data_IF_318042822217
#
_entry.id   IF_318042822217
#
_cell.length_a   1.000
_cell.length_b   1.000
_cell.length_c   1.000
_cell.angle_alpha   90.00
_cell.angle_beta   90.00
_cell.angle_gamma   90.00
#
_symmetry.space_group_name_H-M   'P 1'
#
loop_
_entity.id
_entity.type
_entity.pdbx_description
1 polymer ?
#
# COMPACT_ATOMS: atom_id res chain seq x y z
N UNK A 1 35.90 -55.94 -70.85
CA UNK A 1 36.84 -56.78 -69.88
C UNK A 1 36.41 -56.36 -68.40
N UNK A 2 36.14 -57.02 -67.05
CA UNK A 2 35.94 -56.98 -65.77
C UNK A 2 34.52 -55.59 -65.14
N UNK A 3 33.74 -56.46 -64.64
CA UNK A 3 33.25 -55.40 -63.71
C UNK A 3 33.93 -55.29 -62.32
N UNK A 4 33.63 -54.16 -61.74
CA UNK A 4 33.96 -54.06 -60.29
C UNK A 4 32.86 -52.85 -59.51
N UNK A 5 31.73 -54.38 -58.81
CA UNK A 5 30.86 -53.87 -57.46
C UNK A 5 31.50 -53.27 -56.53
N UNK A 6 31.17 -52.12 -56.52
CA UNK A 6 30.72 -51.64 -54.84
C UNK A 6 29.60 -50.92 -54.36
N UNK A 7 28.81 -52.04 -53.73
CA UNK A 7 28.64 -52.19 -52.72
C UNK A 7 28.92 -50.93 -51.73
N UNK A 8 27.49 -50.02 -51.10
CA UNK A 8 27.11 -50.04 -50.39
C UNK A 8 26.92 -48.11 -50.14
N UNK A 9 26.01 -47.79 -49.39
CA UNK A 9 24.81 -48.29 -48.31
C UNK A 9 23.77 -47.10 -48.16
N UNK A 10 22.52 -47.52 -48.21
CA UNK A 10 21.52 -46.28 -47.85
C UNK A 10 21.17 -46.26 -46.74
N UNK A 11 21.53 -45.46 -45.95
CA UNK A 11 21.14 -44.93 -44.34
C UNK A 11 20.09 -43.45 -44.41
N UNK A 12 18.90 -44.07 -43.98
CA UNK A 12 17.73 -43.32 -43.75
C UNK A 12 17.93 -42.80 -42.52
N UNK A 13 17.94 -41.60 -42.37
CA UNK A 13 18.03 -40.73 -41.09
C UNK A 13 17.06 -40.78 -40.90
N UNK A 14 15.46 -41.10 -39.79
CA UNK A 14 14.46 -40.65 -39.44
C UNK A 14 15.26 -39.75 -38.43
N UNK A 15 14.19 -38.26 -38.40
CA UNK A 15 14.44 -37.72 -37.13
C UNK A 15 13.10 -37.67 -36.54
N UNK A 16 13.09 -37.84 -35.40
CA UNK A 16 12.36 -38.27 -34.44
C UNK A 16 11.94 -37.17 -33.63
N UNK A 17 11.06 -35.86 -34.27
CA UNK A 17 10.47 -34.68 -33.65
C UNK A 17 9.90 -34.78 -32.24
N UNK A 18 10.88 -34.48 -31.43
CA UNK A 18 10.06 -34.60 -30.51
C UNK A 18 9.20 -33.30 -30.19
N UNK A 19 7.65 -33.19 -30.03
CA UNK A 19 7.09 -31.88 -29.65
C UNK A 19 7.34 -31.62 -28.12
N UNK A 20 7.81 -30.69 -28.19
CA UNK A 20 8.27 -29.45 -26.97
C UNK A 20 6.85 -28.83 -26.83
N UNK A 21 5.79 -29.87 -25.44
CA UNK A 21 4.54 -28.69 -24.59
C UNK A 21 5.37 -27.60 -24.01
N UNK A 22 5.02 -26.46 -25.01
CA UNK A 22 5.08 -25.10 -24.22
C UNK A 22 4.22 -25.24 -22.26
N UNK A 23 4.39 -25.06 -21.88
CA UNK A 23 3.57 -25.08 -20.60
C UNK A 23 2.49 -23.27 -20.56
N UNK A 24 1.79 -23.44 -20.95
CA UNK A 24 0.61 -22.20 -20.91
C UNK A 24 1.27 -21.54 -19.95
N UNK A 25 0.90 -20.28 -19.62
CA UNK A 25 0.96 -19.16 -18.71
C UNK A 25 -0.17 -19.39 -17.81
N UNK A 26 -0.32 -19.73 -16.82
CA UNK A 26 -1.35 -20.22 -15.54
C UNK A 26 -1.79 -18.56 -15.38
N UNK A 27 -2.64 -17.89 -15.73
CA UNK A 27 -3.81 -17.35 -15.02
C UNK A 27 -3.44 -16.84 -13.77
N UNK A 28 -2.53 -15.93 -13.74
CA UNK A 28 -2.70 -15.33 -11.63
C UNK A 28 -3.98 -14.79 -11.81
N UNK A 29 -4.59 -16.06 -10.61
CA UNK A 29 -5.82 -15.44 -9.74
C UNK A 29 -5.51 -14.89 -8.87
N UNK A 30 -5.78 -13.40 -9.13
CA UNK A 30 -5.41 -12.22 -8.18
C UNK A 30 -6.44 -12.76 -7.08
N UNK A 31 -5.61 -12.94 -6.00
CA UNK A 31 -5.75 -13.42 -4.77
C UNK A 31 -6.46 -11.88 -3.97
N UNK A 32 -7.60 -11.62 -3.78
CA UNK A 32 -8.38 -10.47 -3.36
C UNK A 32 -7.61 -10.35 -1.90
N UNK A 33 -6.59 -9.29 -2.16
CA UNK A 33 -5.30 -8.92 -1.16
C UNK A 33 -6.74 -8.28 -0.26
N UNK A 34 -7.89 -8.41 0.63
CA UNK A 34 -8.52 -7.76 1.49
C UNK A 34 -7.73 -6.01 1.38
N UNK A 35 -8.21 -5.37 1.20
CA UNK A 35 -7.49 -4.01 1.21
C UNK A 35 -7.28 -3.59 3.19
N UNK A 36 -6.06 -4.50 3.07
CA UNK A 36 -5.52 -4.06 4.46
C UNK A 36 -5.14 -2.81 5.37
N UNK A 37 -5.34 -1.83 4.39
CA UNK A 37 -4.97 -0.44 4.65
C UNK A 37 -3.32 -0.13 4.66
N UNK A 38 -3.14 0.51 4.23
CA UNK A 38 -0.90 0.79 4.21
C UNK A 38 -1.03 1.14 5.91
N UNK A 39 0.15 0.62 6.37
CA UNK A 39 0.46 1.29 7.22
C UNK A 39 1.48 2.60 7.10
N UNK A 40 0.67 3.47 7.74
CA UNK A 40 1.57 4.64 7.58
C UNK A 40 1.74 5.28 8.92
N UNK A 41 2.79 6.25 9.14
CA UNK A 41 3.00 6.92 10.25
C UNK A 41 2.99 8.25 10.51
N UNK A 42 2.40 9.09 11.04
CA UNK A 42 2.06 10.24 10.87
C UNK A 42 2.10 11.12 12.41
N UNK A 43 2.29 12.30 11.91
CA UNK A 43 2.78 13.47 13.64
C UNK A 43 1.65 14.45 13.31
N UNK A 44 1.00 14.29 14.05
CA UNK A 44 -0.15 16.12 14.02
C UNK A 44 -1.39 16.05 16.22
N UNK A 45 -1.99 16.97 15.37
CA UNK A 45 -2.53 17.49 16.79
C UNK A 45 -3.61 16.79 17.10
N UNK A 46 -3.90 15.87 18.26
CA UNK A 46 -4.62 15.11 18.25
C UNK A 46 -6.00 15.92 18.64
N UNK A 47 -7.03 16.03 18.02
CA UNK A 47 -8.54 17.08 18.90
C UNK A 47 -9.37 15.94 18.74
N UNK A 48 -10.75 16.37 20.04
CA UNK A 48 -11.22 16.16 20.02
C UNK A 48 -12.76 16.45 19.29
N UNK A 49 -14.27 15.81 18.46
CA UNK A 49 -14.79 16.65 17.76
C UNK A 49 -16.07 15.96 18.71
N UNK A 50 -17.45 16.61 18.13
CA UNK A 50 -18.52 15.93 18.63
C UNK A 50 -18.54 15.61 19.95
N UNK A 51 -18.21 16.88 20.88
CA UNK A 51 -17.91 16.88 22.09
C UNK A 51 -17.67 15.75 23.01
N UNK A 52 -16.35 14.85 22.16
CA UNK A 52 -15.37 14.02 22.35
C UNK A 52 -16.01 12.65 22.09
N UNK A 53 -17.06 12.89 21.39
CA UNK A 53 -17.51 11.12 20.40
C UNK A 53 -16.68 10.71 19.88
N UNK A 54 -16.02 11.74 18.87
CA UNK A 54 -14.41 11.37 17.83
C UNK A 54 -12.92 12.20 17.92
N UNK A 55 -12.55 11.53 17.74
CA UNK A 55 -11.17 11.91 17.79
C UNK A 55 -10.81 12.38 15.75
N UNK A 56 -10.36 13.62 16.07
CA UNK A 56 -9.50 13.89 14.78
C UNK A 56 -8.10 14.25 14.37
N UNK A 57 -6.95 13.68 13.97
CA UNK A 57 -5.56 14.34 13.62
C UNK A 57 -5.71 15.55 12.65
N UNK A 58 -5.51 16.68 13.92
CA UNK A 58 -4.93 17.81 12.70
C UNK A 58 -3.85 17.99 12.10
N UNK A 59 -3.32 19.46 11.50
CA UNK A 59 -1.89 19.53 11.39
C UNK A 59 -1.04 18.38 11.21
N UNK A 60 -1.56 17.54 10.01
CA UNK A 60 -1.24 16.21 9.72
C UNK A 60 0.31 16.49 9.21
N UNK A 61 1.70 16.23 9.40
CA UNK A 61 2.64 16.25 8.87
C UNK A 61 3.49 14.85 8.19
N UNK A 62 3.72 14.24 7.64
CA UNK A 62 4.24 13.36 7.11
C UNK A 62 4.85 13.15 5.67
N UNK A 63 5.83 12.06 5.26
CA UNK A 63 5.74 11.73 3.87
C UNK A 63 4.26 11.37 2.97
N UNK A 64 3.05 11.23 3.34
CA UNK A 64 2.05 10.54 3.42
C UNK A 64 0.68 11.25 3.69
N UNK A 65 0.80 12.13 4.46
CA UNK A 65 -0.24 13.20 5.03
C UNK A 65 -1.33 13.69 4.01
N UNK A 66 -2.16 13.43 4.45
CA UNK A 66 -3.25 14.13 3.55
C UNK A 66 -3.01 15.87 3.41
N UNK A 67 -3.48 16.07 2.21
CA UNK A 67 -3.10 17.58 1.82
C UNK A 67 -4.58 17.32 0.80
N UNK A 68 -5.47 18.27 0.79
CA UNK A 68 -6.31 18.91 0.10
C UNK A 68 -5.81 19.84 -1.05
N UNK A 69 -6.34 20.11 -2.34
CA UNK A 69 -5.68 21.17 -3.00
C UNK A 69 -6.54 22.23 -3.72
N UNK A 70 -6.33 23.55 -3.37
CA UNK A 70 -8.33 24.20 -3.90
C UNK A 70 -7.53 25.49 -5.36
N UNK A 71 -8.22 25.04 -6.02
CA UNK A 71 -8.14 26.03 -7.80
C UNK A 71 -8.63 27.31 -7.59
N UNK A 72 -9.84 27.57 -6.50
CA UNK A 72 -11.23 28.16 -6.42
C UNK A 72 -10.02 29.80 -6.70
N UNK A 73 -9.65 30.11 -6.50
CA UNK A 73 -8.73 31.65 -6.32
C UNK A 73 -8.01 31.66 -7.88
N UNK A 74 -7.71 30.89 -8.76
CA UNK A 74 -7.13 30.76 -9.52
C UNK A 74 -5.54 30.48 -9.05
N UNK A 75 -5.13 30.36 -8.00
CA UNK A 75 -3.83 29.99 -7.13
C UNK A 75 -4.28 28.60 -6.85
N UNK A 76 -2.66 27.36 -7.12
CA UNK A 76 -2.82 26.59 -6.50
C UNK A 76 -2.72 26.42 -4.84
N UNK A 77 -3.51 26.43 -3.81
CA UNK A 77 -3.52 26.65 -2.42
C UNK A 77 -3.04 25.30 -1.80
N UNK A 78 -2.52 24.53 -1.09
CA UNK A 78 -2.46 23.13 -0.48
C UNK A 78 -2.36 23.21 1.16
N UNK A 79 -3.08 22.64 1.49
CA UNK A 79 -3.65 22.81 3.07
C UNK A 79 -3.38 21.72 3.13
N UNK A 80 -3.43 21.27 5.03
CA UNK A 80 -3.58 20.00 5.86
C UNK A 80 -5.06 19.80 5.72
N UNK A 81 -5.40 18.67 6.18
CA UNK A 81 -6.50 17.75 5.95
C UNK A 81 -6.85 17.26 7.52
N UNK A 82 -7.61 17.55 7.87
CA UNK A 82 -7.59 16.62 9.48
C UNK A 82 -8.41 15.20 9.04
N UNK A 83 -8.19 13.91 10.07
CA UNK A 83 -8.33 12.49 9.53
C UNK A 83 -8.67 12.13 11.09
N UNK A 84 -9.49 11.18 10.93
CA UNK A 84 -10.50 10.41 12.04
C UNK A 84 -9.40 9.84 12.30
N UNK A 85 -9.83 9.79 13.78
CA UNK A 85 -8.72 8.83 14.59
C UNK A 85 -9.46 7.43 15.54
N UNK A 86 -9.70 6.54 14.98
CA UNK A 86 -10.02 5.15 15.77
C UNK A 86 -9.28 4.08 16.53
N UNK A 87 -9.10 3.82 17.24
CA UNK A 87 -8.31 2.47 17.80
C UNK A 87 -8.96 1.58 18.73
N UNK A 88 -8.16 0.88 18.72
CA UNK A 88 -8.49 -0.66 20.01
C UNK A 88 -8.58 0.41 21.34
N UNK A 89 -9.21 -0.80 21.92
CA UNK A 89 -9.01 -0.46 23.65
C UNK A 89 -8.10 -0.24 24.63
N UNK A 90 -6.98 -0.57 23.93
CA UNK A 90 -5.24 -0.04 24.56
C UNK A 90 -4.76 0.77 24.28
N UNK A 91 -5.28 1.85 23.54
CA UNK A 91 -4.56 3.37 23.18
C UNK A 91 -5.91 3.92 23.74
N UNK A 92 -5.50 4.88 24.68
CA UNK A 92 -5.77 6.44 25.45
C UNK A 92 -5.81 7.27 24.39
N UNK A 93 -6.56 7.47 23.50
CA UNK A 93 -6.30 8.74 22.27
C UNK A 93 -7.30 10.26 23.22
N UNK A 94 -7.96 9.62 24.18
CA UNK A 94 -8.44 11.05 25.32
C UNK A 94 -7.62 11.58 25.63
N UNK A 95 -6.78 10.73 26.55
CA UNK A 95 -5.45 11.70 27.49
C UNK A 95 -4.58 12.29 26.39
N UNK A 96 -4.69 11.72 25.24
CA UNK A 96 -3.37 12.40 24.28
C UNK A 96 -4.18 13.98 23.92
N UNK A 97 -5.57 13.92 23.39
CA UNK A 97 -5.87 14.86 23.06
C UNK A 97 -5.16 16.75 23.76
N UNK A 98 -5.21 17.66 22.71
CA UNK A 98 -4.51 18.61 22.85
C UNK A 98 -2.70 18.27 22.90
N UNK A 99 -2.56 17.24 22.62
CA UNK A 99 -1.17 16.98 22.02
C UNK A 99 -0.33 16.71 20.93
N UNK A 100 0.44 17.34 20.81
CA UNK A 100 1.45 16.89 19.40
C UNK A 100 1.86 15.59 19.64
N UNK A 101 1.28 14.23 18.54
CA UNK A 101 1.64 13.00 18.75
C UNK A 101 1.80 12.60 17.35
N UNK A 102 2.29 11.13 17.14
CA UNK A 102 3.22 10.51 16.28
C UNK A 102 2.54 9.38 16.51
N UNK A 103 1.10 9.26 15.45
CA UNK A 103 0.40 7.75 15.49
C UNK A 103 0.90 6.95 14.25
N UNK A 104 1.39 5.73 14.54
CA UNK A 104 1.56 4.45 13.40
C UNK A 104 0.23 3.94 13.47
N UNK A 105 -0.32 3.08 12.79
CA UNK A 105 -1.77 2.59 12.15
C UNK A 105 -1.85 2.19 10.76
N UNK A 106 -3.26 1.38 10.55
CA UNK A 106 -3.52 1.21 9.51
C UNK A 106 -4.69 2.57 8.91
N UNK A 107 -4.01 3.05 7.37
CA UNK A 107 -4.91 3.84 6.86
C UNK A 107 -5.78 3.10 5.94
N UNK A 108 -6.93 3.84 5.99
CA UNK A 108 -8.25 3.22 4.60
C UNK A 108 -8.72 4.89 4.47
N UNK A 109 -8.70 5.61 3.64
CA UNK A 109 -9.04 7.04 3.19
C UNK A 109 -8.88 7.89 4.11
N UNK A 110 -10.26 8.21 4.51
CA UNK A 110 -9.71 9.50 5.95
C UNK A 110 -9.51 8.78 7.13
N UNK A 111 -9.35 7.43 7.23
CA UNK A 111 -9.87 7.30 8.79
C UNK A 111 -8.44 6.52 8.71
N UNK A 112 -7.99 6.67 10.50
CA UNK A 112 -6.72 6.17 11.06
C UNK A 112 -6.78 5.53 11.99
N UNK A 113 -7.03 3.73 11.70
CA UNK A 113 -6.62 3.30 12.85
C UNK A 113 -5.46 2.82 13.61
N UNK A 114 -5.47 4.06 14.44
CA UNK A 114 -4.02 3.82 15.52
C UNK A 114 -3.98 2.69 16.04
N UNK A 115 -2.62 1.71 15.70
CA UNK A 115 -2.04 1.08 16.46
C UNK A 115 -0.94 1.03 17.59
N UNK A 116 -0.06 2.32 17.12
CA UNK A 116 0.52 2.97 18.80
C UNK A 116 0.52 4.30 18.65
N UNK A 117 0.38 4.81 19.68
CA UNK A 117 0.65 6.51 19.57
C UNK A 117 1.42 6.49 20.84
N UNK A 118 2.57 7.91 20.22
CA UNK A 118 3.43 8.25 21.01
C UNK A 118 3.65 9.88 20.98
N UNK A 119 3.58 10.44 21.86
CA UNK A 119 3.77 12.16 21.88
C UNK A 119 5.01 12.39 21.42
N UNK A 120 4.87 13.43 20.90
CA UNK A 120 5.50 13.99 19.37
C UNK A 120 6.48 15.23 19.87
N UNK A 121 5.75 15.86 21.09
CA UNK A 121 6.00 17.38 20.96
C UNK A 121 5.44 17.92 21.76
N UNK A 122 5.25 19.12 22.15
CA UNK A 122 4.14 20.53 22.62
C UNK A 122 2.75 20.39 22.32
N UNK A 123 2.64 20.86 23.47
CA UNK A 123 0.56 20.91 23.46
C UNK A 123 0.26 21.93 22.43
N UNK A 124 -0.74 21.20 21.54
CA UNK A 124 -1.55 21.87 20.24
C UNK A 124 -2.33 23.37 21.08
N UNK A 125 -2.31 24.36 20.25
CA UNK A 125 -2.76 25.81 20.60
C UNK A 125 -4.06 25.84 19.29
#
# INVERSE_FOLDING_TARGET
>A
MAKRLFATVFILLVFAAAAVSSPAPAKASKRAVADRGEVVTFVGCLRSADHGARFMLTDITGPNAPRARSWKTGFITRRSVSMTVTSGRSIKLRDSVGKLVRITGRRAGDDLHAESLAFAGAICR
#
